data_IF_843273240196
#
_entry.id   IF_843273240196
#
_cell.length_a   1.000
_cell.length_b   1.000
_cell.length_c   1.000
_cell.angle_alpha   90.00
_cell.angle_beta   90.00
_cell.angle_gamma   90.00
#
_symmetry.space_group_name_H-M   'P 1'
#
loop_
_entity.id
_entity.type
_entity.pdbx_description
1 polymer ?
#
# COMPACT_ATOMS: atom_id res chain seq x y z
N UNK A 1 -20.46 -39.19 15.81
CA UNK A 1 -20.81 -38.97 13.62
C UNK A 1 -20.72 -36.84 14.22
N UNK A 2 -21.36 -36.25 15.04
CA UNK A 2 -21.38 -35.24 15.39
C UNK A 2 -19.64 -34.25 14.77
N UNK A 3 -18.69 -34.69 15.18
CA UNK A 3 -17.77 -33.85 14.71
C UNK A 3 -17.40 -34.21 13.32
N UNK A 4 -17.68 -35.18 12.63
CA UNK A 4 -17.25 -35.16 10.82
C UNK A 4 -18.30 -34.38 10.22
N UNK A 5 -19.56 -34.25 10.58
CA UNK A 5 -20.98 -33.44 10.27
C UNK A 5 -20.33 -31.72 10.22
N UNK A 6 -19.82 -31.68 11.10
CA UNK A 6 -18.90 -30.29 11.38
C UNK A 6 -18.10 -29.98 10.43
N UNK A 7 -17.15 -30.63 10.59
CA UNK A 7 -15.84 -30.84 9.40
C UNK A 7 -16.72 -30.44 8.00
N UNK A 8 -17.29 -31.74 7.69
CA UNK A 8 -18.19 -31.50 6.33
C UNK A 8 -18.96 -30.35 5.97
N UNK A 9 -19.53 -29.48 7.13
CA UNK A 9 -20.75 -28.34 6.71
C UNK A 9 -19.47 -27.07 6.73
N UNK A 10 -17.97 -27.17 7.49
CA UNK A 10 -16.88 -26.07 7.51
C UNK A 10 -16.66 -25.86 5.58
N UNK A 11 -16.23 -27.28 5.64
CA UNK A 11 -15.86 -27.72 4.02
C UNK A 11 -16.88 -26.87 2.91
N UNK A 12 -18.04 -27.35 2.91
CA UNK A 12 -18.75 -26.70 1.81
C UNK A 12 -19.42 -25.61 2.19
N UNK A 13 -19.10 -24.31 3.08
CA UNK A 13 -18.91 -23.51 3.24
C UNK A 13 -17.77 -22.52 2.82
N UNK A 14 -16.73 -22.99 2.80
CA UNK A 14 -15.33 -22.48 2.21
C UNK A 14 -15.76 -22.38 0.54
N UNK A 15 -16.42 -23.36 -0.09
CA UNK A 15 -16.63 -23.74 -1.67
C UNK A 15 -17.06 -22.41 -1.79
N UNK A 16 -16.46 -21.86 -3.21
CA UNK A 16 -16.45 -20.25 -4.00
C UNK A 16 -18.14 -20.21 -4.33
N UNK A 17 -19.23 -21.51 -4.18
CA UNK A 17 -20.69 -21.45 -4.31
C UNK A 17 -21.19 -20.01 -3.46
N UNK A 18 -20.92 -19.89 -2.32
CA UNK A 18 -21.59 -19.22 -1.14
C UNK A 18 -21.36 -17.51 -1.38
N UNK A 19 -19.94 -17.20 -2.10
CA UNK A 19 -19.66 -16.14 -1.95
C UNK A 19 -20.82 -15.11 -3.55
N UNK A 20 -21.07 -13.93 -2.94
CA UNK A 20 -22.30 -13.26 -3.82
C UNK A 20 -21.26 -12.61 -4.89
N UNK A 21 -21.42 -12.92 -6.24
CA UNK A 21 -21.14 -12.82 -7.41
C UNK A 21 -20.14 -11.33 -7.44
N UNK A 22 -21.25 -10.37 -6.59
CA UNK A 22 -20.31 -9.28 -6.68
C UNK A 22 -19.00 -8.87 -5.87
N UNK A 23 -18.23 -9.90 -4.92
CA UNK A 23 -17.10 -10.21 -4.70
C UNK A 23 -15.99 -10.52 -5.33
N UNK A 24 -16.84 -11.61 -6.38
CA UNK A 24 -16.44 -12.13 -7.57
C UNK A 24 -15.98 -10.81 -8.57
N UNK A 25 -16.09 -9.84 -9.04
CA UNK A 25 -16.34 -9.21 -9.66
C UNK A 25 -15.26 -7.93 -9.42
N UNK A 26 -15.26 -7.83 -7.71
CA UNK A 26 -14.19 -6.61 -7.25
C UNK A 26 -12.37 -7.52 -7.33
N UNK A 27 -12.70 -8.65 -6.83
CA UNK A 27 -11.49 -9.65 -6.54
C UNK A 27 -10.56 -9.38 -8.77
N UNK A 28 -12.12 -9.42 -9.38
CA UNK A 28 -10.92 -9.56 -10.75
C UNK A 28 -10.94 -8.05 -11.02
N UNK A 29 -11.63 -7.33 -10.76
CA UNK A 29 -11.62 -5.86 -11.25
C UNK A 29 -9.77 -5.60 -10.21
N UNK A 30 -9.41 -5.51 -9.47
CA UNK A 30 -8.27 -5.69 -9.18
C UNK A 30 -7.13 -6.69 -9.62
N UNK A 31 -6.94 -7.45 -9.66
CA UNK A 31 -6.09 -8.70 -10.22
C UNK A 31 -6.11 -7.56 -11.94
N UNK A 32 -7.06 -7.23 -12.46
CA UNK A 32 -6.79 -6.58 -13.75
C UNK A 32 -6.17 -5.20 -13.60
N UNK A 33 -6.23 -4.62 -12.55
CA UNK A 33 -5.59 -3.32 -12.28
C UNK A 33 -3.91 -3.47 -11.72
N UNK A 34 -3.78 -4.97 -10.83
CA UNK A 34 -2.12 -4.77 -10.88
C UNK A 34 -1.91 -5.47 -11.67
N UNK A 35 -2.25 -6.39 -12.53
CA UNK A 35 -1.72 -6.52 -13.91
C UNK A 35 -1.07 -5.96 -15.39
N UNK A 36 -2.14 -4.75 -15.00
CA UNK A 36 -1.93 -3.39 -15.75
C UNK A 36 -0.50 -2.38 -15.34
N UNK A 37 -0.24 -2.65 -13.92
CA UNK A 37 1.05 -1.51 -13.75
C UNK A 37 2.14 -2.50 -13.59
N UNK A 38 1.97 -4.06 -14.04
CA UNK A 38 3.34 -4.34 -13.99
C UNK A 38 3.65 -4.79 -15.25
N UNK A 39 2.87 -4.61 -16.63
CA UNK A 39 3.44 -4.40 -17.86
C UNK A 39 3.70 -3.26 -18.45
N UNK A 40 3.98 -2.56 -17.56
CA UNK A 40 4.72 -0.85 -17.97
C UNK A 40 5.80 -0.92 -17.53
N UNK A 41 6.85 -1.67 -17.05
CA UNK A 41 7.41 -1.71 -16.27
C UNK A 41 8.71 -2.55 -17.14
N UNK A 42 8.63 -3.18 -18.18
CA UNK A 42 9.50 -4.23 -19.04
C UNK A 42 9.99 -3.52 -20.20
N UNK A 43 9.87 -2.44 -21.12
CA UNK A 43 9.92 -1.86 -21.76
C UNK A 43 10.81 -0.75 -21.89
N UNK A 44 11.90 -1.13 -20.88
CA UNK A 44 13.83 -0.57 -21.24
C UNK A 44 14.75 -1.39 -21.66
N UNK A 45 15.39 -1.65 -22.79
CA UNK A 45 16.54 -1.36 -22.92
C UNK A 45 17.26 -2.89 -23.90
N UNK A 46 17.27 -2.69 -25.27
CA UNK A 46 18.00 -3.47 -26.31
C UNK A 46 19.01 -2.85 -26.62
N UNK A 47 20.06 -3.64 -26.16
CA UNK A 47 21.43 -3.71 -27.40
C UNK A 47 22.55 -2.27 -27.49
N UNK A 48 23.36 -2.59 -27.69
CA UNK A 48 24.86 -1.76 -28.70
C UNK A 48 25.82 -1.26 -27.75
N UNK A 49 26.70 -1.72 -27.68
CA UNK A 49 27.98 -0.72 -27.24
C UNK A 49 29.57 -1.42 -26.97
N UNK A 50 30.09 -2.14 -28.20
CA UNK A 50 31.69 -2.80 -28.32
C UNK A 50 32.45 -1.37 -27.77
N UNK A 51 33.71 -1.65 -27.39
CA UNK A 51 34.84 -1.03 -27.52
C UNK A 51 35.30 -0.12 -26.05
N UNK A 52 35.97 -1.48 -25.17
CA UNK A 52 37.06 -0.57 -24.21
C UNK A 52 38.33 -0.60 -25.06
N UNK A 53 38.64 -0.22 -25.81
CA UNK A 53 39.86 -0.68 -26.95
C UNK A 53 40.90 0.33 -25.90
N UNK A 54 41.36 -0.24 -25.03
CA UNK A 54 43.23 0.07 -24.21
C UNK A 54 44.44 0.67 -25.33
N UNK A 55 44.47 1.73 -25.03
CA UNK A 55 44.87 3.08 -26.09
C UNK A 55 46.78 2.20 -25.63
N UNK A 56 47.09 2.29 -27.05
CA UNK A 56 48.41 1.45 -27.17
C UNK A 56 49.73 2.44 -26.85
N UNK A 57 50.32 2.46 -26.46
CA UNK A 57 51.90 3.50 -26.89
C UNK A 57 51.97 4.86 -25.86
N UNK A 58 52.05 5.89 -26.39
CA UNK A 58 52.26 6.79 -26.00
C UNK A 58 50.59 8.27 -26.17
N UNK A 59 49.73 7.24 -26.23
CA UNK A 59 48.52 8.26 -26.77
C UNK A 59 47.99 8.33 -25.10
N UNK A 60 48.37 8.14 -24.13
CA UNK A 60 48.15 8.57 -22.57
C UNK A 60 48.75 9.20 -22.06
N UNK A 61 49.80 10.26 -23.05
CA UNK A 61 50.83 10.99 -22.12
C UNK A 61 50.53 12.01 -23.09
N UNK A 62 49.77 12.17 -24.09
CA UNK A 62 49.23 13.42 -24.76
C UNK A 62 47.99 13.85 -24.23
N UNK A 63 48.33 14.70 -23.71
CA UNK A 63 46.59 15.76 -23.33
C UNK A 63 45.83 16.52 -24.83
N UNK A 64 44.73 15.27 -24.93
CA UNK A 64 44.08 15.92 -25.86
C UNK A 64 42.80 16.68 -25.97
N UNK A 65 43.40 18.35 -26.11
CA UNK A 65 42.59 19.46 -25.96
C UNK A 65 41.52 19.35 -27.14
N UNK A 66 40.38 18.86 -27.37
CA UNK A 66 39.55 18.29 -28.29
C UNK A 66 38.27 18.94 -27.47
N UNK A 67 37.94 20.25 -27.82
CA UNK A 67 36.75 20.48 -27.24
C UNK A 67 35.30 20.16 -27.75
N UNK A 68 35.41 19.27 -28.26
CA UNK A 68 34.01 18.52 -29.29
C UNK A 68 34.23 17.25 -28.81
N UNK A 69 35.28 16.84 -27.60
CA UNK A 69 35.78 15.26 -27.12
C UNK A 69 34.35 15.17 -26.09
N UNK A 70 33.45 13.82 -27.07
CA UNK A 70 32.27 13.37 -26.37
C UNK A 70 33.00 13.08 -24.53
N UNK A 71 32.28 13.23 -23.74
CA UNK A 71 33.05 12.85 -22.52
C UNK A 71 32.15 11.81 -22.17
N UNK A 72 32.95 10.28 -21.49
CA UNK A 72 32.26 9.13 -21.36
C UNK A 72 30.75 9.49 -20.51
N UNK A 73 29.66 8.93 -20.95
CA UNK A 73 28.62 8.88 -19.99
C UNK A 73 28.15 7.97 -18.79
N UNK A 74 29.28 7.07 -18.50
CA UNK A 74 29.49 6.03 -17.40
C UNK A 74 30.68 6.61 -16.61
N UNK A 75 30.13 7.46 -15.75
CA UNK A 75 31.03 7.87 -14.40
C UNK A 75 30.66 6.33 -13.18
N UNK A 76 31.58 6.32 -12.82
CA UNK A 76 32.05 5.66 -11.36
C UNK A 76 31.05 5.68 -10.15
N UNK A 77 30.27 5.08 -9.81
CA UNK A 77 29.44 5.26 -8.18
C UNK A 77 30.30 6.29 -7.34
N UNK A 78 31.72 6.23 -7.60
CA UNK A 78 32.72 6.69 -6.50
C UNK A 78 32.81 8.51 -6.74
N UNK A 79 33.00 8.75 -7.55
CA UNK A 79 33.05 9.97 -8.46
C UNK A 79 31.17 10.84 -8.14
N UNK A 80 30.10 10.76 -7.71
CA UNK A 80 29.03 11.28 -8.14
C UNK A 80 29.34 11.59 -6.90
N UNK A 81 29.40 13.39 -7.13
CA UNK A 81 28.87 14.24 -5.43
C UNK A 81 27.47 14.69 -5.31
N UNK A 82 26.82 13.91 -4.60
CA UNK A 82 25.12 13.89 -3.79
C UNK A 82 25.42 15.14 -3.46
N UNK A 83 26.01 16.01 -3.62
CA UNK A 83 25.65 17.57 -3.32
C UNK A 83 24.91 18.41 -4.19
N UNK A 84 24.90 17.82 -5.12
CA UNK A 84 24.48 18.59 -6.25
C UNK A 84 23.57 18.03 -6.98
N UNK A 85 22.33 18.46 -6.28
CA UNK A 85 20.89 18.20 -6.58
C UNK A 85 20.71 18.80 -7.63
N UNK A 86 20.33 17.71 -8.46
CA UNK A 86 20.20 17.34 -9.94
C UNK A 86 18.90 18.22 -9.66
N UNK A 87 18.35 19.03 -10.37
CA UNK A 87 17.29 20.20 -10.43
C UNK A 87 15.94 19.45 -11.19
N UNK A 88 15.20 18.99 -10.36
CA UNK A 88 14.56 17.65 -10.68
C UNK A 88 13.73 18.20 -12.06
N UNK A 89 13.66 17.65 -12.94
CA UNK A 89 13.23 17.95 -14.51
C UNK A 89 11.85 18.34 -13.40
N UNK A 90 11.03 19.43 -14.93
CA UNK A 90 9.76 19.71 -14.21
C UNK A 90 8.69 18.97 -14.38
N UNK A 91 8.88 17.57 -14.91
CA UNK A 91 8.32 16.70 -14.51
C UNK A 91 7.86 16.38 -13.57
N UNK A 92 9.15 15.40 -13.18
CA UNK A 92 9.39 14.85 -11.44
C UNK A 92 8.89 16.16 -10.54
N UNK A 93 9.09 17.12 -10.79
CA UNK A 93 8.54 17.99 -9.87
C UNK A 93 6.92 17.74 -9.86
N UNK A 94 6.22 17.67 -10.79
CA UNK A 94 4.90 17.75 -10.86
C UNK A 94 4.51 16.39 -10.55
N UNK A 95 5.23 15.23 -10.67
CA UNK A 95 4.72 14.15 -10.13
C UNK A 95 5.09 13.70 -8.65
N UNK A 96 6.45 14.51 -7.76
CA UNK A 96 6.66 14.65 -6.30
C UNK A 96 5.16 15.30 -6.07
N UNK A 97 4.72 16.08 -6.30
CA UNK A 97 3.61 17.47 -6.32
C UNK A 97 2.32 16.27 -5.96
N UNK A 98 2.02 15.84 -6.78
CA UNK A 98 0.63 14.37 -7.29
C UNK A 98 1.23 13.51 -5.98
N UNK A 99 1.98 12.54 -5.78
CA UNK A 99 2.03 11.93 -4.80
C UNK A 99 2.23 12.42 -3.39
N UNK A 100 2.84 13.87 -3.40
CA UNK A 100 2.63 14.51 -1.61
C UNK A 100 1.38 14.74 -1.64
N UNK A 101 0.14 15.70 -2.66
CA UNK A 101 -0.75 15.63 -2.59
C UNK A 101 -2.16 14.59 -2.41
N UNK A 102 -1.81 13.35 -3.29
CA UNK A 102 -2.09 11.66 -2.31
C UNK A 102 -1.77 11.80 -0.98
N UNK A 103 -1.09 11.51 -0.74
CA UNK A 103 -0.20 11.41 0.95
C UNK A 103 -1.57 12.52 1.77
N UNK A 104 -1.02 13.66 1.50
CA UNK A 104 -1.57 14.61 2.61
C UNK A 104 -3.41 14.42 2.47
N UNK A 105 -3.97 13.94 1.24
CA UNK A 105 -5.51 13.40 1.31
C UNK A 105 -5.47 11.85 2.13
N UNK A 106 -4.93 11.38 2.01
CA UNK A 106 -5.16 10.08 2.34
C UNK A 106 -5.00 10.15 4.15
N UNK A 107 -3.58 11.03 4.26
CA UNK A 107 -3.15 11.45 5.90
C UNK A 107 -4.49 12.30 6.28
N UNK A 108 -5.66 13.04 5.74
CA UNK A 108 -6.39 13.58 6.04
C UNK A 108 -7.57 12.92 6.41
N UNK A 109 -7.51 11.91 5.58
CA UNK A 109 -8.81 10.80 5.91
C UNK A 109 -9.32 10.04 6.77
N UNK A 110 -7.31 9.16 7.30
CA UNK A 110 -6.87 8.75 8.64
C UNK A 110 -7.00 9.75 9.40
N UNK A 111 -6.79 10.95 9.06
CA UNK A 111 -7.20 12.04 10.55
C UNK A 111 -8.66 12.17 10.88
N UNK A 112 -9.71 11.69 10.11
CA UNK A 112 -10.81 11.50 9.73
C UNK A 112 -11.30 12.99 10.10
N UNK A 113 -10.31 13.93 9.56
CA UNK A 113 -10.68 15.15 9.16
C UNK A 113 -11.80 15.56 7.36
N UNK A 114 -11.56 14.53 6.61
CA UNK A 114 -12.39 14.76 5.65
C UNK A 114 -13.95 14.96 5.93
N UNK A 115 -14.86 14.92 5.62
CA UNK A 115 -16.02 15.00 5.56
C UNK A 115 -17.11 13.87 5.69
N UNK A 116 -16.65 12.55 4.69
CA UNK A 116 -16.62 11.26 4.52
C UNK A 116 -15.97 10.45 5.84
N UNK A 117 -14.26 11.00 6.68
CA UNK A 117 -14.21 9.93 7.47
C UNK A 117 -14.66 10.86 8.94
N UNK A 118 -15.14 12.13 9.15
CA UNK A 118 -16.21 11.85 10.26
C UNK A 118 -17.49 11.44 10.46
N UNK A 119 -18.14 11.32 8.86
CA UNK A 119 -19.63 10.71 9.06
C UNK A 119 -19.45 8.45 9.63
N UNK A 120 -17.83 8.23 9.15
CA UNK A 120 -17.70 7.03 9.52
C UNK A 120 -17.19 6.89 10.67
N UNK A 121 -16.61 7.63 11.38
CA UNK A 121 -16.15 7.76 12.75
C UNK A 121 -17.70 7.94 14.01
N UNK A 122 -18.35 9.43 13.28
CA UNK A 122 -19.56 9.18 13.96
C UNK A 122 -20.43 7.82 13.80
N UNK A 123 -20.90 7.06 13.16
CA UNK A 123 -21.07 5.75 12.71
C UNK A 123 -21.02 5.05 13.66
N UNK A 124 -19.48 4.78 13.90
CA UNK A 124 -18.68 3.89 14.42
C UNK A 124 -18.83 4.22 15.66
N UNK A 125 -18.89 5.33 16.96
CA UNK A 125 -19.35 5.85 17.78
C UNK A 125 -20.49 5.67 17.97
N UNK A 126 -21.56 5.80 17.54
CA UNK A 126 -22.85 5.27 17.37
C UNK A 126 -22.85 3.76 17.74
N UNK A 127 -22.36 2.92 16.94
CA UNK A 127 -22.01 1.25 17.18
C UNK A 127 -21.56 1.26 18.62
N UNK A 128 -20.40 1.97 18.84
CA UNK A 128 -19.73 1.91 20.50
C UNK A 128 -20.45 1.50 21.46
N UNK A 129 -21.33 3.62 21.22
CA UNK A 129 -22.27 3.50 22.45
C UNK A 129 -23.53 2.02 22.46
N UNK A 130 -23.97 2.25 21.26
CA UNK A 130 -25.22 0.69 21.53
C UNK A 130 -24.66 -0.45 22.01
N UNK A 131 -23.40 -1.05 21.61
CA UNK A 131 -22.47 -1.92 22.10
C UNK A 131 -22.38 -1.88 23.94
N UNK A 132 -21.84 -0.58 24.24
CA UNK A 132 -21.44 -0.36 25.88
C UNK A 132 -23.11 -0.37 26.74
N UNK A 133 -23.79 0.22 26.19
CA UNK A 133 -25.23 0.23 27.00
C UNK A 133 -25.94 -1.27 26.91
N UNK A 134 -25.94 -1.57 25.49
CA UNK A 134 -26.19 -3.63 25.94
C UNK A 134 -25.22 -4.01 26.71
N UNK A 135 -23.80 -3.86 26.87
CA UNK A 135 -23.25 -4.22 27.99
C UNK A 135 -23.68 -4.11 29.47
N UNK A 136 -23.79 -3.13 29.05
CA UNK A 136 -24.00 -2.03 30.74
C UNK A 136 -25.30 -3.38 31.71
N UNK A 137 -26.94 -2.75 30.15
CA UNK A 137 -28.28 -3.56 30.59
C UNK A 137 -27.87 -4.61 31.03
N UNK A 138 -27.01 -5.33 30.11
CA UNK A 138 -26.85 -7.01 30.72
C UNK A 138 -26.32 -7.24 32.63
N UNK A 139 -25.09 -6.24 32.37
CA UNK A 139 -24.62 -6.53 33.72
C UNK A 139 -25.57 -5.96 35.38
N UNK A 140 -26.29 -5.22 34.70
CA UNK A 140 -27.19 -4.33 35.64
C UNK A 140 -28.54 -5.41 35.48
N UNK A 141 -29.13 -6.06 34.88
CA UNK A 141 -29.63 -7.06 34.77
C UNK A 141 -29.37 -8.57 35.17
N UNK A 142 -28.01 -8.63 35.59
CA UNK A 142 -27.27 -10.13 35.69
C UNK A 142 -27.12 -9.49 37.74
N UNK A 143 -26.32 -8.40 38.07
CA UNK A 143 -26.74 -7.92 39.94
C UNK A 143 -27.94 -7.78 39.77
N UNK A 144 -29.12 -7.66 39.75
CA UNK A 144 -30.33 -7.52 39.85
C UNK A 144 -30.81 -8.77 40.11
N UNK A 145 -30.90 -9.86 39.06
CA UNK A 145 -30.47 -11.06 39.60
C UNK A 145 -30.40 -11.69 40.18
N UNK A 146 -28.88 -11.51 40.80
CA UNK A 146 -27.68 -12.02 41.79
C UNK A 146 -28.48 -11.05 42.95
N UNK A 147 -28.73 -10.35 43.15
CA UNK A 147 -29.04 -9.35 44.39
C UNK A 147 -30.54 -10.06 44.77
N UNK A 148 -31.40 -10.12 43.60
CA UNK A 148 -32.87 -11.06 44.52
C UNK A 148 -32.87 -12.67 44.63
N UNK A 149 -31.85 -13.30 44.21
CA UNK A 149 -31.18 -15.07 44.34
C UNK A 149 -31.17 -14.49 45.89
N UNK A 150 -30.03 -13.72 45.77
CA UNK A 150 -29.12 -13.51 47.19
C UNK A 150 -30.08 -13.33 48.36
N UNK A 151 -31.16 -12.24 48.47
CA UNK A 151 -32.56 -11.95 48.72
C UNK A 151 -33.29 -13.34 48.89
N UNK A 152 -33.61 -13.64 48.53
CA UNK A 152 -34.60 -14.71 48.25
C UNK A 152 -34.26 -16.21 49.09
N UNK A 153 -32.70 -16.16 49.18
CA UNK A 153 -31.85 -17.09 49.93
C UNK A 153 -31.65 -16.67 51.55
N UNK A 154 -31.57 -15.58 51.60
CA UNK A 154 -31.32 -15.19 53.43
C UNK A 154 -33.19 -15.77 54.14
#
# INVERSE_FOLDING_TARGET
MLLRHILSTILLAGTSASRPRTFKKVEAELEEEERSEEESEEESEDEAGAGAEKQKGTQGIIQVDNPNLTKPKNVKARDIDMEKTTELSRREREEIERQQAHERYMRLQEQGKTEQARKDLERLALIRQQRAEAAKKREEEKTAKEQKKLEARK
#
